data_IF_698613201455
#
_entry.id   IF_698613201455
#
_cell.length_a   1.000
_cell.length_b   1.000
_cell.length_c   1.000
_cell.angle_alpha   90.00
_cell.angle_beta   90.00
_cell.angle_gamma   90.00
#
_symmetry.space_group_name_H-M   'P 1'
#
loop_
_entity.id
_entity.type
_entity.pdbx_description
1 polymer ?
2 water ?
#
# COMPACT_ATOMS: atom_id res chain seq x y z
N UNK A 1 -10.49 41.99 -15.61
CA UNK A 1 -9.67 41.21 -14.68
C UNK A 1 -8.27 41.82 -14.56
N UNK A 2 -7.60 41.55 -13.43
CA UNK A 2 -6.29 42.18 -13.18
C UNK A 2 -5.13 41.48 -13.88
N UNK A 3 -4.07 42.25 -14.12
CA UNK A 3 -2.87 41.72 -14.71
C UNK A 3 -2.10 40.93 -13.68
N UNK A 4 -1.05 40.22 -14.13
CA UNK A 4 -0.19 39.45 -13.24
C UNK A 4 0.62 40.32 -12.30
N UNK A 5 0.57 40.02 -10.99
CA UNK A 5 1.50 40.64 -10.05
C UNK A 5 2.93 40.23 -10.37
N UNK A 6 3.91 40.85 -9.72
CA UNK A 6 5.30 40.75 -10.14
C UNK A 6 6.25 40.56 -8.97
N UNK A 7 7.47 40.13 -9.30
CA UNK A 7 8.59 40.12 -8.36
C UNK A 7 8.33 39.33 -7.09
N UNK A 8 7.74 38.16 -7.21
CA UNK A 8 7.48 37.35 -6.02
C UNK A 8 8.77 36.79 -5.45
N UNK A 9 9.02 37.10 -4.19
CA UNK A 9 10.26 36.63 -3.62
C UNK A 9 10.02 35.88 -2.29
N UNK A 10 10.96 35.01 -1.92
CA UNK A 10 10.91 34.31 -0.65
C UNK A 10 11.88 34.97 0.32
N UNK A 11 11.35 35.71 1.28
CA UNK A 11 12.21 36.54 2.13
C UNK A 11 12.76 35.77 3.31
N UNK A 12 11.97 34.82 3.81
CA UNK A 12 12.40 33.95 4.88
C UNK A 12 11.83 32.56 4.60
N UNK A 13 12.49 31.53 5.10
CA UNK A 13 11.96 30.17 4.99
C UNK A 13 12.41 29.35 6.19
N UNK A 14 11.45 28.72 6.87
CA UNK A 14 11.75 27.82 8.00
C UNK A 14 11.36 26.40 7.62
N UNK A 15 10.93 25.60 8.59
CA UNK A 15 10.56 24.23 8.26
C UNK A 15 9.11 24.13 7.79
N UNK A 16 8.23 25.04 8.23
CA UNK A 16 6.84 24.96 7.80
C UNK A 16 6.26 26.29 7.34
N UNK A 17 7.07 27.34 7.38
CA UNK A 17 6.55 28.66 7.08
C UNK A 17 7.53 29.41 6.18
N UNK A 18 6.99 30.33 5.37
CA UNK A 18 7.81 31.19 4.53
C UNK A 18 7.24 32.58 4.55
N UNK A 19 8.10 33.57 4.38
CA UNK A 19 7.64 34.93 4.26
C UNK A 19 7.82 35.35 2.81
N UNK A 20 6.74 35.79 2.18
CA UNK A 20 6.73 36.15 0.79
C UNK A 20 6.53 37.65 0.61
N UNK A 21 7.00 38.18 -0.51
CA UNK A 21 6.71 39.57 -0.90
C UNK A 21 6.42 39.63 -2.39
N UNK A 22 5.67 40.63 -2.82
CA UNK A 22 5.44 40.82 -4.24
C UNK A 22 5.14 42.28 -4.56
N UNK A 23 4.94 42.57 -5.83
CA UNK A 23 4.64 43.93 -6.27
C UNK A 23 3.46 43.90 -7.21
N UNK A 24 2.55 44.87 -7.06
CA UNK A 24 1.29 44.90 -7.82
C UNK A 24 1.47 44.88 -9.33
N UNK A 25 0.51 44.26 -10.02
CA UNK A 25 0.51 44.24 -11.46
C UNK A 25 -0.52 45.24 -11.95
N UNK A 26 -0.68 45.37 -13.27
CA UNK A 26 -1.69 46.30 -13.78
C UNK A 26 -3.08 45.87 -13.34
N UNK A 27 -3.89 46.80 -12.85
CA UNK A 27 -5.21 46.46 -12.35
C UNK A 27 -6.30 46.53 -13.44
N UNK A 28 -5.94 47.01 -14.63
CA UNK A 28 -6.85 47.04 -15.77
C UNK A 28 -8.15 47.80 -15.50
N UNK A 29 -8.00 49.03 -15.00
CA UNK A 29 -9.11 49.98 -14.82
C UNK A 29 -10.16 49.48 -13.83
N UNK A 30 -9.78 48.52 -13.00
CA UNK A 30 -10.67 47.99 -11.96
C UNK A 30 -9.88 47.79 -10.67
N UNK A 31 -10.46 48.18 -9.53
CA UNK A 31 -9.70 48.19 -8.28
C UNK A 31 -9.32 46.79 -7.79
N UNK A 32 -8.02 46.55 -7.62
CA UNK A 32 -7.51 45.29 -7.05
C UNK A 32 -7.88 45.18 -5.58
N UNK A 33 -8.49 44.07 -5.18
CA UNK A 33 -9.05 44.00 -3.83
C UNK A 33 -8.64 42.75 -3.06
N UNK A 34 -7.89 41.87 -3.71
CA UNK A 34 -7.45 40.63 -3.08
C UNK A 34 -6.20 40.05 -3.74
N UNK A 35 -5.37 39.41 -2.92
CA UNK A 35 -4.28 38.57 -3.39
C UNK A 35 -4.42 37.16 -2.86
N UNK A 36 -4.22 36.19 -3.73
CA UNK A 36 -4.08 34.80 -3.30
C UNK A 36 -2.73 34.29 -3.71
N UNK A 37 -2.24 33.34 -2.93
CA UNK A 37 -0.90 32.78 -3.07
C UNK A 37 -0.96 31.30 -3.34
N UNK A 38 -0.22 30.82 -4.32
CA UNK A 38 -0.22 29.39 -4.57
C UNK A 38 1.16 28.82 -4.43
N UNK A 39 1.23 27.53 -4.13
CA UNK A 39 2.52 26.88 -4.02
C UNK A 39 2.57 25.70 -4.95
N UNK A 40 3.76 25.40 -5.46
CA UNK A 40 3.97 24.16 -6.20
C UNK A 40 5.19 23.39 -5.69
N UNK A 41 5.04 22.08 -5.61
CA UNK A 41 6.09 21.21 -5.17
C UNK A 41 6.18 20.09 -6.19
N UNK A 42 7.22 19.25 -6.10
CA UNK A 42 7.30 18.04 -6.93
C UNK A 42 6.14 17.10 -6.69
N UNK A 43 5.53 17.17 -5.50
CA UNK A 43 4.50 16.21 -5.10
C UNK A 43 3.08 16.77 -5.12
N UNK A 44 2.94 18.09 -5.12
CA UNK A 44 1.63 18.70 -5.29
C UNK A 44 1.17 18.41 -6.71
N UNK A 45 -0.11 18.56 -6.98
CA UNK A 45 -0.51 18.30 -8.36
C UNK A 45 -0.73 19.64 -9.00
N UNK A 46 0.35 20.19 -9.53
CA UNK A 46 0.37 21.56 -9.97
C UNK A 46 0.21 22.56 -8.82
N UNK A 47 -0.24 23.75 -9.18
CA UNK A 47 -0.38 24.86 -8.24
C UNK A 47 -1.59 24.73 -7.31
N UNK A 48 -1.37 24.91 -6.01
CA UNK A 48 -2.44 24.84 -5.02
C UNK A 48 -2.46 26.09 -4.11
N UNK A 49 -3.64 26.45 -3.62
CA UNK A 49 -3.76 27.57 -2.68
C UNK A 49 -3.06 27.22 -1.38
N UNK A 50 -2.57 28.23 -0.65
CA UNK A 50 -1.95 28.00 0.66
C UNK A 50 -2.58 28.82 1.78
N UNK A 51 -2.45 28.35 3.01
CA UNK A 51 -2.89 29.13 4.17
C UNK A 51 -1.94 30.26 4.42
N UNK A 52 -2.46 31.42 4.77
CA UNK A 52 -1.61 32.59 4.97
C UNK A 52 -1.94 33.39 6.22
N UNK A 53 -1.04 34.30 6.55
CA UNK A 53 -1.29 35.28 7.60
C UNK A 53 -0.96 36.66 7.09
N UNK A 54 -1.98 37.52 6.94
CA UNK A 54 -3.39 37.30 7.32
C UNK A 54 -4.12 36.26 6.48
N UNK A 55 -5.07 35.55 7.09
CA UNK A 55 -5.79 34.46 6.44
C UNK A 55 -6.48 34.93 5.17
N UNK A 56 -6.70 36.24 5.08
CA UNK A 56 -7.15 36.87 3.85
C UNK A 56 -6.28 38.07 3.51
N UNK A 57 -5.64 38.05 2.34
CA UNK A 57 -4.77 39.15 1.93
C UNK A 57 -5.49 40.19 1.04
N UNK A 58 -5.50 41.45 1.48
CA UNK A 58 -6.19 42.51 0.75
C UNK A 58 -5.31 43.07 -0.39
N UNK A 59 -5.80 44.10 -1.08
CA UNK A 59 -5.07 44.69 -2.18
C UNK A 59 -4.00 45.69 -1.76
N UNK A 60 -3.96 45.97 -0.47
CA UNK A 60 -2.99 46.92 0.08
C UNK A 60 -1.78 46.20 0.65
N UNK A 61 -1.89 44.89 0.83
CA UNK A 61 -0.82 44.09 1.36
C UNK A 61 0.01 43.44 0.27
N UNK A 62 1.33 43.61 0.35
CA UNK A 62 2.20 43.09 -0.68
C UNK A 62 3.24 42.16 -0.11
N UNK A 63 3.05 41.81 1.15
CA UNK A 63 3.85 40.77 1.77
C UNK A 63 2.97 39.99 2.71
N UNK A 64 3.30 38.73 2.92
CA UNK A 64 2.48 37.89 3.78
C UNK A 64 3.24 36.64 4.19
N UNK A 65 2.81 36.03 5.29
CA UNK A 65 3.38 34.78 5.79
C UNK A 65 2.57 33.59 5.29
N UNK A 66 3.27 32.56 4.83
CA UNK A 66 2.60 31.36 4.38
C UNK A 66 2.83 30.24 5.42
N UNK A 67 1.77 29.54 5.82
CA UNK A 67 1.90 28.54 6.88
C UNK A 67 1.42 27.16 6.45
N UNK A 68 1.75 26.16 7.26
CA UNK A 68 1.36 24.77 7.03
C UNK A 68 2.07 24.09 5.87
N UNK A 69 3.32 24.47 5.62
CA UNK A 69 4.15 23.84 4.57
C UNK A 69 4.83 22.60 5.09
N UNK A 70 5.21 21.73 4.18
CA UNK A 70 5.93 20.52 4.55
C UNK A 70 7.41 20.74 4.73
N UNK A 71 7.95 20.21 5.83
CA UNK A 71 9.41 20.19 6.04
C UNK A 71 10.15 19.42 4.96
N UNK A 72 11.28 19.98 4.52
CA UNK A 72 12.16 19.31 3.55
C UNK A 72 11.49 19.10 2.18
N UNK A 73 10.81 20.12 1.70
CA UNK A 73 10.24 20.08 0.37
C UNK A 73 10.61 21.35 -0.39
N UNK A 74 10.82 21.19 -1.69
CA UNK A 74 11.16 22.29 -2.56
C UNK A 74 9.89 23.01 -3.03
N UNK A 75 9.86 24.31 -2.78
CA UNK A 75 8.69 25.14 -3.01
C UNK A 75 8.89 26.22 -4.06
N UNK A 76 7.93 26.37 -4.97
CA UNK A 76 7.81 27.62 -5.74
C UNK A 76 6.51 28.28 -5.31
N UNK A 77 6.43 29.59 -5.43
CA UNK A 77 5.24 30.34 -5.09
C UNK A 77 4.89 31.30 -6.20
N UNK A 78 3.62 31.64 -6.31
CA UNK A 78 3.20 32.73 -7.19
C UNK A 78 2.00 33.41 -6.53
N UNK A 79 1.66 34.62 -6.98
CA UNK A 79 0.50 35.31 -6.46
C UNK A 79 -0.39 35.69 -7.62
N UNK A 80 -1.68 35.85 -7.33
CA UNK A 80 -2.65 36.27 -8.31
C UNK A 80 -3.44 37.40 -7.66
N UNK A 81 -3.77 38.43 -8.39
CA UNK A 81 -4.59 39.47 -7.79
C UNK A 81 -6.00 39.28 -8.28
N UNK A 82 -6.97 39.80 -7.54
CA UNK A 82 -8.35 39.75 -8.02
C UNK A 82 -9.03 41.11 -7.99
N UNK A 83 -9.70 41.40 -9.12
CA UNK A 83 -10.66 42.50 -9.30
C UNK A 83 -12.06 42.12 -8.93
N UNK A 84 -12.96 43.08 -9.04
CA UNK A 84 -14.36 42.76 -8.87
C UNK A 84 -14.78 41.88 -10.03
N UNK A 85 -14.16 42.09 -11.17
CA UNK A 85 -14.55 41.34 -12.36
C UNK A 85 -14.26 39.87 -12.10
N UNK A 86 -12.99 39.54 -11.93
CA UNK A 86 -12.64 38.16 -11.68
C UNK A 86 -11.22 38.00 -11.19
N UNK A 87 -10.71 36.78 -11.36
CA UNK A 87 -9.38 36.44 -10.89
C UNK A 87 -8.43 36.76 -12.02
N UNK A 88 -7.27 37.29 -11.67
CA UNK A 88 -6.33 37.73 -12.68
C UNK A 88 -5.42 36.65 -13.18
N UNK A 89 -4.40 37.05 -13.93
CA UNK A 89 -3.39 36.13 -14.42
C UNK A 89 -2.32 35.91 -13.36
N UNK A 90 -1.95 34.64 -13.12
CA UNK A 90 -0.93 34.29 -12.12
C UNK A 90 0.40 35.02 -12.37
N UNK A 91 1.15 35.31 -11.32
CA UNK A 91 2.47 35.88 -11.50
C UNK A 91 3.39 34.80 -12.07
N UNK A 92 4.57 35.21 -12.52
CA UNK A 92 5.64 34.25 -12.75
C UNK A 92 6.04 33.72 -11.38
N UNK A 93 6.63 32.52 -11.33
CA UNK A 93 6.90 31.94 -10.01
C UNK A 93 8.17 32.51 -9.33
N UNK A 94 8.23 32.47 -8.01
CA UNK A 94 9.46 32.81 -7.30
C UNK A 94 10.56 31.78 -7.59
N UNK A 95 11.76 32.03 -7.08
CA UNK A 95 12.80 31.01 -7.13
C UNK A 95 12.36 29.82 -6.30
N UNK A 96 12.99 28.69 -6.53
CA UNK A 96 12.74 27.53 -5.71
C UNK A 96 13.55 27.66 -4.43
N UNK A 97 13.09 27.00 -3.38
CA UNK A 97 13.65 27.13 -2.06
C UNK A 97 13.15 25.96 -1.24
N UNK A 98 14.03 25.32 -0.50
CA UNK A 98 13.66 24.13 0.25
C UNK A 98 13.45 24.48 1.71
N UNK A 99 12.32 24.05 2.28
CA UNK A 99 12.06 24.20 3.71
C UNK A 99 13.07 23.40 4.55
N UNK A 100 13.26 23.77 5.81
CA UNK A 100 14.19 23.03 6.67
C UNK A 100 13.62 21.69 7.11
N UNK A 101 14.49 20.80 7.58
CA UNK A 101 14.03 19.49 8.05
C UNK A 101 13.32 19.58 9.40
N UNK A 102 12.56 18.54 9.73
CA UNK A 102 11.92 18.47 11.04
C UNK A 102 11.64 17.03 11.41
N UNK A 103 11.18 16.83 12.63
CA UNK A 103 10.79 15.50 13.08
C UNK A 103 9.67 14.99 12.20
N UNK A 104 9.67 13.70 11.89
CA UNK A 104 8.54 13.16 11.11
C UNK A 104 7.29 13.16 11.96
N UNK A 105 6.11 13.22 11.34
CA UNK A 105 4.85 13.28 12.11
C UNK A 105 3.77 12.36 11.60
N UNK A 106 3.88 11.89 10.37
CA UNK A 106 2.82 11.09 9.82
C UNK A 106 3.17 9.60 9.82
N UNK A 107 2.32 8.78 10.44
CA UNK A 107 2.54 7.34 10.50
C UNK A 107 1.92 6.67 9.28
N UNK A 108 2.40 5.46 8.96
CA UNK A 108 1.83 4.83 7.76
C UNK A 108 0.35 4.47 7.95
N UNK A 109 -0.41 4.56 6.85
CA UNK A 109 -1.81 4.19 6.83
C UNK A 109 -1.93 2.69 6.60
N UNK A 110 -3.10 2.15 6.94
CA UNK A 110 -3.44 0.75 6.75
C UNK A 110 -2.43 -0.28 7.23
N UNK A 111 -1.90 -0.06 8.42
CA UNK A 111 -1.10 -1.06 9.09
C UNK A 111 -1.93 -2.32 9.30
N UNK A 112 -1.47 -3.43 8.73
CA UNK A 112 -2.17 -4.70 8.78
C UNK A 112 -1.21 -5.88 8.69
N UNK A 113 -1.67 -6.97 8.07
CA UNK A 113 -0.79 -8.12 7.87
C UNK A 113 -1.59 -9.40 7.83
N UNK A 114 -0.92 -10.53 8.07
CA UNK A 114 -1.60 -11.81 8.12
C UNK A 114 -1.07 -12.75 7.06
N UNK A 115 -1.36 -14.04 7.22
CA UNK A 115 -0.90 -15.03 6.28
C UNK A 115 0.55 -15.36 6.53
N UNK A 116 1.22 -15.90 5.52
CA UNK A 116 2.60 -16.30 5.64
C UNK A 116 2.73 -17.82 5.72
N UNK A 117 3.98 -18.30 5.75
CA UNK A 117 4.25 -19.71 5.92
C UNK A 117 4.43 -19.98 7.39
N UNK A 118 4.65 -21.25 7.74
CA UNK A 118 4.85 -21.66 9.13
C UNK A 118 5.86 -20.80 9.88
N UNK A 119 5.52 -20.53 11.14
CA UNK A 119 6.34 -19.81 12.12
C UNK A 119 6.54 -18.34 11.76
N UNK A 120 5.74 -17.84 10.82
CA UNK A 120 5.87 -16.45 10.39
C UNK A 120 4.77 -15.56 10.93
N UNK A 121 5.10 -14.28 11.04
CA UNK A 121 4.17 -13.24 11.31
C UNK A 121 4.41 -12.19 10.25
N UNK A 122 3.39 -11.92 9.43
CA UNK A 122 3.53 -11.01 8.32
C UNK A 122 2.83 -9.70 8.61
N UNK A 123 3.58 -8.60 8.49
CA UNK A 123 3.12 -7.25 8.84
C UNK A 123 3.26 -6.32 7.64
N UNK A 124 2.18 -5.63 7.27
CA UNK A 124 2.20 -4.76 6.10
C UNK A 124 1.65 -3.37 6.41
N UNK A 125 2.04 -2.39 5.58
CA UNK A 125 1.62 -0.99 5.74
C UNK A 125 1.85 -0.26 4.43
N UNK A 126 1.26 0.93 4.30
CA UNK A 126 1.50 1.75 3.11
C UNK A 126 2.63 2.74 3.37
N UNK A 127 3.59 2.82 2.45
CA UNK A 127 4.75 3.67 2.64
C UNK A 127 4.29 5.13 2.81
N UNK A 128 4.90 5.85 3.74
CA UNK A 128 4.52 7.25 3.97
C UNK A 128 4.92 8.07 2.74
N UNK A 129 3.99 8.90 2.25
CA UNK A 129 4.30 9.75 1.09
C UNK A 129 5.55 10.58 1.32
N UNK A 130 6.24 10.89 0.24
CA UNK A 130 7.57 11.46 0.37
C UNK A 130 7.51 12.89 0.93
N UNK A 131 6.49 13.64 0.55
CA UNK A 131 6.35 15.02 1.02
C UNK A 131 5.97 15.08 2.49
N UNK A 132 5.82 13.92 3.10
CA UNK A 132 5.44 13.80 4.51
C UNK A 132 6.54 13.18 5.39
N UNK A 133 7.72 12.98 4.82
CA UNK A 133 8.83 12.36 5.55
C UNK A 133 9.62 13.37 6.36
N UNK A 134 9.60 14.61 5.89
CA UNK A 134 10.10 15.76 6.63
C UNK A 134 11.62 15.87 6.78
N UNK A 135 12.36 14.89 6.26
CA UNK A 135 13.81 14.98 6.23
C UNK A 135 14.49 13.72 5.72
N UNK A 136 15.78 13.83 5.44
CA UNK A 136 16.56 12.69 4.98
C UNK A 136 16.69 11.63 6.04
N UNK A 137 16.91 10.40 5.60
CA UNK A 137 17.17 9.28 6.50
C UNK A 137 15.89 8.73 7.09
N UNK A 138 14.83 8.73 6.29
CA UNK A 138 13.51 8.36 6.77
C UNK A 138 13.32 6.84 6.78
N UNK A 139 12.90 6.30 7.90
CA UNK A 139 12.70 4.87 8.00
C UNK A 139 11.53 4.51 8.89
N UNK A 140 11.34 3.22 9.10
CA UNK A 140 10.22 2.77 9.93
C UNK A 140 10.69 1.96 11.10
N UNK A 141 9.89 1.98 12.17
CA UNK A 141 10.12 1.11 13.30
C UNK A 141 8.89 0.21 13.50
N UNK A 142 9.04 -1.09 13.24
CA UNK A 142 7.95 -2.02 13.44
C UNK A 142 7.96 -2.59 14.85
N UNK A 143 6.92 -2.26 15.59
CA UNK A 143 6.76 -2.74 16.96
C UNK A 143 5.64 -3.78 17.03
N UNK A 144 5.96 -4.96 17.55
CA UNK A 144 4.98 -6.03 17.71
C UNK A 144 5.17 -6.82 19.02
N UNK A 145 4.06 -7.29 19.58
CA UNK A 145 4.11 -8.15 20.76
C UNK A 145 2.89 -9.07 20.78
N UNK A 146 3.07 -10.31 21.24
CA UNK A 146 1.94 -11.21 21.46
C UNK A 146 0.85 -10.52 22.27
N UNK A 147 -0.41 -10.64 21.81
CA UNK A 147 -1.57 -10.07 22.48
C UNK A 147 -1.63 -10.60 23.91
N UNK A 148 -1.55 -9.71 24.90
CA UNK A 148 -1.52 -10.13 26.29
C UNK A 148 -0.16 -10.01 26.97
N UNK A 149 0.85 -9.56 26.22
CA UNK A 149 2.18 -9.41 26.77
C UNK A 149 2.56 -7.92 26.84
N UNK A 150 3.62 -7.60 27.59
CA UNK A 150 4.00 -6.20 27.80
C UNK A 150 5.15 -5.75 26.90
N UNK A 151 6.13 -6.62 26.67
CA UNK A 151 7.32 -6.17 25.97
C UNK A 151 7.10 -6.06 24.49
N UNK A 152 7.26 -4.84 23.96
CA UNK A 152 7.28 -4.61 22.53
C UNK A 152 8.63 -5.04 21.96
N UNK A 153 8.59 -5.81 20.87
CA UNK A 153 9.79 -6.09 20.13
C UNK A 153 9.86 -5.12 18.96
N UNK A 154 11.06 -4.67 18.63
CA UNK A 154 11.26 -3.57 17.68
C UNK A 154 12.22 -3.91 16.54
N UNK A 155 11.75 -3.73 15.30
CA UNK A 155 12.61 -3.84 14.14
C UNK A 155 12.67 -2.51 13.37
N UNK A 156 13.89 -2.04 13.10
CA UNK A 156 14.11 -0.85 12.27
C UNK A 156 14.24 -1.21 10.79
N UNK A 157 13.55 -0.49 9.92
CA UNK A 157 13.76 -0.67 8.49
C UNK A 157 14.24 0.65 7.92
N UNK A 158 15.52 0.68 7.56
CA UNK A 158 16.18 1.92 7.14
C UNK A 158 15.58 2.48 5.87
N UNK A 159 14.86 1.64 5.15
CA UNK A 159 14.37 2.01 3.83
C UNK A 159 12.97 2.64 3.85
N UNK A 160 12.91 3.88 3.38
CA UNK A 160 11.66 4.59 3.28
C UNK A 160 10.65 3.84 2.42
N UNK A 161 11.13 3.02 1.50
CA UNK A 161 10.22 2.36 0.57
C UNK A 161 9.66 1.03 1.10
N UNK A 162 10.09 0.65 2.30
CA UNK A 162 9.63 -0.60 2.89
C UNK A 162 8.12 -0.57 3.20
N UNK A 163 7.42 -1.64 2.85
CA UNK A 163 5.98 -1.70 3.06
C UNK A 163 5.58 -3.02 3.71
N UNK A 164 6.57 -3.74 4.22
CA UNK A 164 6.32 -5.10 4.61
C UNK A 164 7.45 -5.65 5.47
N UNK A 165 7.07 -6.34 6.52
CA UNK A 165 8.05 -6.96 7.36
C UNK A 165 7.55 -8.33 7.76
N UNK A 166 8.45 -9.30 7.77
CA UNK A 166 8.12 -10.67 8.17
C UNK A 166 9.01 -11.11 9.31
N UNK A 167 8.37 -11.44 10.43
CA UNK A 167 9.07 -11.96 11.59
C UNK A 167 8.83 -13.48 11.64
N UNK A 168 9.92 -14.25 11.67
CA UNK A 168 9.79 -15.70 11.83
C UNK A 168 10.62 -16.18 13.01
N UNK A 169 10.04 -17.07 13.78
CA UNK A 169 10.64 -17.59 14.99
C UNK A 169 9.81 -18.78 15.50
N UNK A 170 10.47 -19.68 16.21
CA UNK A 170 9.78 -20.84 16.75
C UNK A 170 8.83 -20.42 17.87
N UNK A 171 9.03 -19.22 18.41
CA UNK A 171 8.17 -18.70 19.46
C UNK A 171 6.74 -18.46 18.96
N UNK A 172 6.58 -18.35 17.64
CA UNK A 172 5.31 -17.97 17.04
C UNK A 172 4.35 -19.14 16.88
N UNK A 173 3.37 -19.21 17.76
CA UNK A 173 2.35 -20.21 17.57
C UNK A 173 1.51 -19.87 16.34
N UNK A 174 0.94 -20.89 15.70
CA UNK A 174 0.13 -20.68 14.50
C UNK A 174 -1.14 -19.93 14.81
N UNK A 175 -1.49 -19.02 13.90
CA UNK A 175 -2.65 -18.15 13.98
C UNK A 175 -2.83 -17.54 15.37
N UNK A 176 -1.79 -16.84 15.83
CA UNK A 176 -1.80 -16.16 17.12
C UNK A 176 -1.87 -14.66 16.92
N UNK A 177 -2.58 -13.98 17.82
CA UNK A 177 -2.74 -12.54 17.68
C UNK A 177 -1.59 -11.75 18.29
N UNK A 178 -1.04 -10.82 17.52
CA UNK A 178 0.00 -9.89 17.95
C UNK A 178 -0.53 -8.45 17.90
N UNK A 179 -0.15 -7.63 18.86
CA UNK A 179 -0.43 -6.22 18.73
C UNK A 179 0.69 -5.64 17.93
N UNK A 180 0.32 -4.77 17.00
CA UNK A 180 1.22 -4.26 16.00
C UNK A 180 1.01 -2.76 15.84
N UNK A 181 2.09 -2.00 15.92
CA UNK A 181 2.07 -0.60 15.48
C UNK A 181 3.33 -0.34 14.62
N UNK A 182 3.28 0.66 13.75
CA UNK A 182 4.45 1.02 12.94
C UNK A 182 4.78 2.50 13.11
N UNK A 183 5.97 2.81 13.60
CA UNK A 183 6.39 4.19 13.77
C UNK A 183 7.29 4.69 12.65
N UNK A 184 7.59 5.99 12.67
CA UNK A 184 8.49 6.58 11.69
C UNK A 184 9.60 7.35 12.36
N UNK A 185 10.71 7.49 11.65
CA UNK A 185 11.83 8.32 12.11
C UNK A 185 12.57 8.96 10.92
N UNK A 186 13.35 9.99 11.19
CA UNK A 186 14.32 10.50 10.21
C UNK A 186 15.52 11.09 10.94
N UNK A 187 16.48 11.62 10.20
CA UNK A 187 17.71 12.14 10.82
C UNK A 187 17.48 13.14 11.96
N UNK A 188 16.35 13.84 11.92
CA UNK A 188 16.06 14.84 12.93
C UNK A 188 15.62 14.18 14.24
N UNK A 189 15.06 12.97 14.15
CA UNK A 189 14.65 12.23 15.33
C UNK A 189 13.54 11.20 15.12
N UNK A 190 13.03 10.67 16.23
CA UNK A 190 12.02 9.62 16.19
C UNK A 190 10.65 10.29 16.12
N UNK A 191 9.74 9.69 15.35
CA UNK A 191 8.39 10.22 15.24
C UNK A 191 7.43 9.28 15.93
N UNK A 192 6.12 9.56 15.82
CA UNK A 192 5.04 8.78 16.44
C UNK A 192 4.83 7.38 15.86
N UNK A 193 4.01 6.59 16.54
CA UNK A 193 3.57 5.28 16.06
C UNK A 193 2.14 5.32 15.63
N UNK A 194 1.84 4.52 14.62
CA UNK A 194 0.46 4.21 14.26
C UNK A 194 -0.34 3.74 15.46
N UNK A 195 -1.66 3.88 15.38
CA UNK A 195 -2.57 3.21 16.31
C UNK A 195 -2.34 1.70 16.29
N UNK A 196 -2.41 1.09 17.45
CA UNK A 196 -2.22 -0.34 17.57
C UNK A 196 -3.30 -1.07 16.78
N UNK A 197 -2.92 -2.09 16.06
CA UNK A 197 -3.92 -2.98 15.46
C UNK A 197 -3.61 -4.44 15.81
N UNK A 198 -4.58 -5.33 15.63
CA UNK A 198 -4.34 -6.74 15.83
C UNK A 198 -4.09 -7.44 14.53
N UNK A 199 -2.97 -8.16 14.46
CA UNK A 199 -2.58 -8.96 13.31
C UNK A 199 -2.33 -10.40 13.74
N UNK A 200 -2.88 -11.37 13.02
CA UNK A 200 -2.71 -12.78 13.37
C UNK A 200 -1.59 -13.42 12.57
N UNK A 201 -0.79 -14.26 13.23
CA UNK A 201 0.35 -14.90 12.57
C UNK A 201 -0.10 -15.93 11.56
N UNK A 202 0.86 -16.56 10.90
CA UNK A 202 0.53 -17.52 9.84
C UNK A 202 -0.21 -18.72 10.40
N UNK A 203 -1.17 -19.22 9.64
CA UNK A 203 -2.02 -20.30 10.10
C UNK A 203 -1.36 -21.60 9.77
N UNK A 204 -1.91 -22.70 10.25
CA UNK A 204 -1.32 -23.97 9.95
C UNK A 204 -1.81 -24.46 8.59
N UNK A 205 -0.95 -25.12 7.85
CA UNK A 205 -1.35 -25.62 6.56
C UNK A 205 -2.29 -26.81 6.77
N UNK A 206 -3.07 -27.16 5.73
CA UNK A 206 -3.95 -28.32 5.87
C UNK A 206 -3.14 -29.57 6.20
N UNK A 207 -3.76 -30.48 6.95
CA UNK A 207 -3.07 -31.64 7.47
C UNK A 207 -3.69 -32.92 6.97
N UNK A 208 -4.88 -32.80 6.39
CA UNK A 208 -5.60 -33.97 5.93
C UNK A 208 -5.87 -33.86 4.44
N UNK A 209 -5.86 -35.01 3.74
CA UNK A 209 -6.12 -35.02 2.30
C UNK A 209 -7.61 -35.03 2.02
N UNK A 210 -7.99 -34.49 0.85
CA UNK A 210 -9.36 -34.65 0.34
C UNK A 210 -9.70 -36.13 0.22
N UNK A 211 -10.98 -36.50 0.29
CA UNK A 211 -11.35 -37.91 0.15
C UNK A 211 -12.37 -38.14 -0.97
N UNK A 212 -12.80 -39.39 -1.13
CA UNK A 212 -13.87 -39.75 -2.07
C UNK A 212 -13.68 -39.20 -3.48
N UNK A 213 -12.44 -39.12 -3.94
CA UNK A 213 -12.16 -38.54 -5.25
C UNK A 213 -12.49 -39.45 -6.46
N UNK A 214 -13.01 -38.83 -7.52
CA UNK A 214 -13.23 -39.51 -8.80
C UNK A 214 -13.45 -38.49 -9.92
N UNK A 215 -13.31 -38.93 -11.16
CA UNK A 215 -13.50 -38.01 -12.27
C UNK A 215 -14.34 -38.62 -13.37
N UNK A 216 -14.90 -37.78 -14.22
CA UNK A 216 -15.74 -38.25 -15.31
C UNK A 216 -15.34 -37.48 -16.56
N UNK A 217 -15.20 -38.19 -17.67
CA UNK A 217 -14.85 -37.56 -18.92
C UNK A 217 -16.10 -37.09 -19.62
N UNK A 218 -16.13 -35.83 -20.03
CA UNK A 218 -17.31 -35.27 -20.68
C UNK A 218 -17.18 -35.33 -22.19
N UNK A 219 -16.19 -34.61 -22.71
CA UNK A 219 -15.86 -34.61 -24.13
C UNK A 219 -14.47 -35.18 -24.34
N UNK A 220 -13.86 -34.87 -25.47
CA UNK A 220 -12.51 -35.31 -25.74
C UNK A 220 -11.50 -34.33 -25.14
N UNK A 221 -11.98 -33.16 -24.72
CA UNK A 221 -11.10 -32.15 -24.13
C UNK A 221 -11.57 -31.71 -22.73
N UNK A 222 -12.72 -32.18 -22.28
CA UNK A 222 -13.24 -31.71 -21.01
C UNK A 222 -13.54 -32.87 -20.05
N UNK A 223 -13.00 -32.80 -18.84
CA UNK A 223 -13.38 -33.74 -17.78
C UNK A 223 -13.84 -33.02 -16.51
N UNK A 224 -14.53 -33.77 -15.65
CA UNK A 224 -15.05 -33.23 -14.41
C UNK A 224 -14.50 -34.01 -13.24
N UNK A 225 -14.08 -33.30 -12.20
CA UNK A 225 -13.47 -33.96 -11.05
C UNK A 225 -14.16 -33.58 -9.77
N UNK A 226 -14.41 -34.60 -8.95
CA UNK A 226 -15.14 -34.43 -7.69
C UNK A 226 -14.33 -35.01 -6.53
N UNK A 227 -14.48 -34.41 -5.36
CA UNK A 227 -13.88 -34.94 -4.14
C UNK A 227 -14.73 -34.46 -2.98
N UNK A 228 -14.39 -34.93 -1.78
CA UNK A 228 -15.03 -34.45 -0.55
C UNK A 228 -14.00 -33.70 0.25
N UNK A 229 -14.43 -32.75 1.06
CA UNK A 229 -13.47 -32.08 1.93
C UNK A 229 -13.01 -33.07 2.99
N UNK A 230 -11.80 -32.87 3.52
CA UNK A 230 -11.32 -33.77 4.57
C UNK A 230 -12.08 -33.56 5.89
N UNK A 231 -12.03 -34.56 6.78
CA UNK A 231 -12.75 -34.50 8.06
C UNK A 231 -11.81 -34.37 9.25
N UNK A 232 -12.17 -33.52 10.22
CA UNK A 232 -11.37 -33.33 11.42
C UNK A 232 -11.53 -31.96 12.06
N UNK A 235 -7.86 -30.29 11.43
CA UNK A 235 -7.68 -30.53 10.00
C UNK A 235 -7.17 -29.27 9.30
N UNK A 236 -7.56 -28.11 9.81
CA UNK A 236 -7.10 -26.83 9.28
C UNK A 236 -8.16 -26.08 8.48
N UNK A 237 -7.91 -24.79 8.23
CA UNK A 237 -8.78 -23.99 7.37
C UNK A 237 -8.40 -24.20 5.90
N UNK A 238 -9.40 -24.25 5.02
CA UNK A 238 -9.19 -24.60 3.62
C UNK A 238 -9.72 -23.51 2.70
N UNK A 239 -8.84 -22.91 1.90
CA UNK A 239 -9.22 -21.80 1.01
C UNK A 239 -9.69 -22.28 -0.36
N UNK A 240 -9.26 -23.48 -0.73
CA UNK A 240 -9.60 -24.04 -2.02
C UNK A 240 -8.82 -25.33 -2.23
N UNK A 241 -8.82 -25.81 -3.46
CA UNK A 241 -8.11 -27.03 -3.75
C UNK A 241 -7.16 -26.89 -4.94
N UNK A 242 -6.05 -27.62 -4.88
CA UNK A 242 -5.15 -27.67 -6.01
C UNK A 242 -5.35 -28.99 -6.70
N UNK A 243 -5.84 -28.93 -7.93
CA UNK A 243 -6.00 -30.14 -8.72
C UNK A 243 -4.80 -30.28 -9.64
N UNK A 244 -4.20 -31.46 -9.60
CA UNK A 244 -2.96 -31.72 -10.30
C UNK A 244 -3.18 -32.82 -11.32
N UNK A 245 -2.91 -32.53 -12.58
CA UNK A 245 -3.16 -33.54 -13.61
C UNK A 245 -2.03 -33.63 -14.62
N UNK A 246 -1.83 -34.84 -15.14
CA UNK A 246 -0.84 -35.08 -16.16
C UNK A 246 -1.26 -36.22 -17.08
N UNK A 247 -0.85 -36.11 -18.35
CA UNK A 247 -1.06 -37.15 -19.33
C UNK A 247 -0.21 -38.40 -19.02
N UNK A 248 -0.79 -39.58 -19.23
CA UNK A 248 -0.12 -40.86 -19.05
C UNK A 248 1.31 -40.95 -19.57
N UNK A 249 1.62 -40.14 -20.58
CA UNK A 249 2.92 -40.18 -21.23
C UNK A 249 3.87 -39.06 -20.78
N UNK A 250 3.40 -38.18 -19.90
CA UNK A 250 4.30 -37.20 -19.31
C UNK A 250 4.77 -37.69 -17.95
N UNK A 251 5.87 -37.12 -17.46
CA UNK A 251 6.30 -37.35 -16.10
C UNK A 251 5.32 -36.66 -15.16
N UNK A 252 5.21 -37.14 -13.93
CA UNK A 252 4.27 -36.53 -13.00
C UNK A 252 4.68 -35.10 -12.68
N UNK A 253 5.97 -34.84 -12.76
CA UNK A 253 6.49 -33.53 -12.41
C UNK A 253 6.22 -32.47 -13.50
N UNK A 254 5.70 -32.92 -14.64
CA UNK A 254 5.30 -32.01 -15.72
C UNK A 254 3.86 -31.56 -15.60
N UNK A 255 3.18 -32.06 -14.58
CA UNK A 255 1.75 -31.86 -14.44
C UNK A 255 1.38 -30.39 -14.43
N UNK A 256 0.19 -30.08 -14.94
CA UNK A 256 -0.35 -28.74 -14.80
C UNK A 256 -1.17 -28.75 -13.53
N UNK A 257 -1.33 -27.58 -12.93
CA UNK A 257 -2.13 -27.41 -11.72
C UNK A 257 -3.16 -26.32 -11.94
N UNK A 258 -4.39 -26.54 -11.49
CA UNK A 258 -5.32 -25.44 -11.38
C UNK A 258 -5.77 -25.31 -9.95
N UNK A 259 -6.15 -24.10 -9.57
CA UNK A 259 -6.58 -23.89 -8.20
C UNK A 259 -8.04 -23.45 -8.16
N UNK A 260 -8.59 -23.59 -6.98
CA UNK A 260 -10.00 -23.42 -6.71
C UNK A 260 -10.13 -22.41 -5.58
N UNK A 261 -11.13 -21.55 -5.61
CA UNK A 261 -11.34 -20.61 -4.53
C UNK A 261 -12.74 -20.81 -3.99
N UNK A 262 -12.85 -20.97 -2.68
CA UNK A 262 -14.14 -21.18 -2.06
C UNK A 262 -14.46 -22.64 -1.77
N UNK A 263 -15.76 -22.96 -1.66
CA UNK A 263 -16.19 -24.27 -1.18
C UNK A 263 -16.41 -25.33 -2.23
N UNK A 264 -16.31 -24.99 -3.51
CA UNK A 264 -16.58 -25.96 -4.54
C UNK A 264 -15.65 -27.15 -4.32
N UNK A 265 -16.25 -28.31 -4.42
CA UNK A 265 -15.64 -29.57 -4.07
C UNK A 265 -15.53 -30.38 -5.35
N UNK A 266 -15.60 -29.65 -6.44
CA UNK A 266 -15.52 -30.17 -7.78
C UNK A 266 -14.86 -29.14 -8.69
N UNK A 267 -14.44 -29.59 -9.88
CA UNK A 267 -13.93 -28.69 -10.91
C UNK A 267 -13.92 -29.33 -12.29
N UNK A 268 -13.55 -28.51 -13.26
CA UNK A 268 -13.65 -28.86 -14.67
C UNK A 268 -12.33 -28.54 -15.38
N UNK A 269 -11.67 -29.56 -15.92
CA UNK A 269 -10.44 -29.35 -16.67
C UNK A 269 -10.75 -29.33 -18.17
N UNK A 270 -10.09 -28.42 -18.88
CA UNK A 270 -10.37 -28.19 -20.30
C UNK A 270 -9.15 -28.33 -21.20
N UNK A 271 -9.36 -28.18 -22.50
CA UNK A 271 -8.28 -28.16 -23.48
C UNK A 271 -7.32 -29.36 -23.37
N UNK A 272 -7.90 -30.54 -23.27
CA UNK A 272 -7.14 -31.77 -23.14
C UNK A 272 -7.07 -32.50 -24.48
N UNK A 273 -6.19 -33.48 -24.56
CA UNK A 273 -6.08 -34.30 -25.76
C UNK A 273 -7.06 -35.47 -25.71
N UNK A 274 -7.72 -35.73 -26.83
CA UNK A 274 -8.74 -36.76 -26.92
C UNK A 274 -8.15 -38.15 -27.02
N UNK A 275 -8.94 -39.15 -26.66
CA UNK A 275 -8.50 -40.54 -26.66
C UNK A 275 -7.18 -40.74 -25.91
N UNK A 276 -6.99 -40.02 -24.81
CA UNK A 276 -5.78 -40.13 -24.01
C UNK A 276 -6.09 -40.33 -22.54
N UNK A 277 -5.21 -41.04 -21.85
CA UNK A 277 -5.35 -41.30 -20.42
C UNK A 277 -4.74 -40.16 -19.61
N UNK A 278 -5.41 -39.81 -18.52
CA UNK A 278 -4.92 -38.76 -17.64
C UNK A 278 -4.94 -39.23 -16.18
N UNK A 279 -3.99 -38.75 -15.41
CA UNK A 279 -3.94 -39.03 -13.97
C UNK A 279 -4.21 -37.72 -13.25
N UNK A 280 -4.90 -37.80 -12.12
CA UNK A 280 -5.25 -36.63 -11.33
C UNK A 280 -5.06 -36.87 -9.83
N UNK A 281 -4.89 -35.79 -9.07
CA UNK A 281 -4.92 -35.85 -7.60
C UNK A 281 -5.22 -34.45 -7.06
N UNK A 282 -5.82 -34.39 -5.87
CA UNK A 282 -6.26 -33.12 -5.31
C UNK A 282 -5.65 -32.91 -3.93
N UNK A 283 -5.48 -31.63 -3.61
CA UNK A 283 -4.78 -31.20 -2.42
C UNK A 283 -5.54 -30.02 -1.89
N UNK A 284 -5.67 -29.91 -0.57
CA UNK A 284 -6.32 -28.72 -0.01
C UNK A 284 -5.25 -27.66 0.20
N UNK A 285 -5.61 -26.39 0.11
CA UNK A 285 -4.64 -25.40 0.49
C UNK A 285 -5.24 -24.27 1.30
N UNK A 286 -4.35 -23.50 1.92
CA UNK A 286 -4.72 -22.26 2.58
C UNK A 286 -3.52 -21.32 2.55
N UNK A 287 -3.62 -20.20 3.25
CA UNK A 287 -2.62 -19.13 3.12
C UNK A 287 -1.22 -19.59 3.49
N UNK A 288 -1.12 -20.78 4.07
CA UNK A 288 0.13 -21.24 4.63
C UNK A 288 0.76 -22.33 3.77
N UNK A 289 -0.01 -22.89 2.85
CA UNK A 289 0.54 -23.88 1.95
C UNK A 289 -0.47 -24.91 1.47
N UNK A 290 0.03 -26.10 1.17
CA UNK A 290 -0.87 -27.16 0.74
C UNK A 290 -0.72 -28.38 1.63
N UNK A 291 -1.79 -29.16 1.72
CA UNK A 291 -1.78 -30.35 2.54
C UNK A 291 -1.34 -31.58 1.80
N UNK A 292 -1.67 -32.74 2.37
CA UNK A 292 -1.48 -34.06 1.77
C UNK A 292 -2.37 -34.22 0.55
N UNK A 293 -1.97 -35.15 -0.32
CA UNK A 293 -2.64 -35.36 -1.57
C UNK A 293 -3.67 -36.50 -1.48
N UNK A 294 -4.79 -36.36 -2.16
CA UNK A 294 -5.70 -37.49 -2.38
C UNK A 294 -4.96 -38.59 -3.13
N UNK A 295 -5.59 -39.77 -3.20
CA UNK A 295 -5.11 -40.82 -4.09
C UNK A 295 -5.17 -40.35 -5.54
N UNK A 296 -4.37 -40.97 -6.40
CA UNK A 296 -4.38 -40.63 -7.82
C UNK A 296 -5.45 -41.40 -8.57
N UNK A 297 -6.23 -40.68 -9.35
CA UNK A 297 -7.35 -41.24 -10.04
C UNK A 297 -7.05 -41.20 -11.55
N UNK A 298 -7.59 -42.18 -12.29
CA UNK A 298 -7.26 -42.39 -13.71
C UNK A 298 -8.46 -42.27 -14.61
N UNK A 299 -8.41 -41.36 -15.56
CA UNK A 299 -9.56 -41.13 -16.43
C UNK A 299 -9.12 -40.88 -17.87
N UNK A 300 -9.88 -41.44 -18.82
CA UNK A 300 -9.56 -41.25 -20.24
C UNK A 300 -10.58 -40.35 -20.93
N UNK A 301 -10.08 -39.48 -21.80
CA UNK A 301 -10.90 -38.57 -22.58
C UNK A 301 -11.74 -39.31 -23.62
N UNK A 302 -12.82 -38.70 -24.06
CA UNK A 302 -13.80 -39.37 -24.90
C UNK A 302 -13.29 -39.79 -26.28
N UNK A 303 -12.76 -38.85 -27.07
CA UNK A 303 -12.43 -39.16 -28.47
C UNK A 303 -11.25 -38.35 -28.99
#
# INVERSE_FOLDING_TARGET
>A
PPGPPEAVTIDEITDTTAQLSWRPGPDNHSPITMYVIQARTPFSVGWQAVNTVPDLVDGKTFTATVVGLNPWVEYEFRTVAANVIGIGEPSRPSEKRRTEEALPEVTPANVSGGGGSKSELVITWETVPEELQNGRGFGYVVAFRPHGKMIWMLTVLASADASRYVFRNESVRPFSPFEVKVGVFNNKGEGPFSPTTLVYSAEEEPTKPPASIFARSLSATDIEVFWASPIGKNRGRIQGYEVKYWRHDDKEENAKKIRTVGNQTSTKITNLKGSALYHLSVKAYNSAGTGPSSATVNVTTRK
#
